data_IF_894974571972
#
_entry.id   IF_894974571972
#
_cell.length_a   1.000
_cell.length_b   1.000
_cell.length_c   1.000
_cell.angle_alpha   90.00
_cell.angle_beta   90.00
_cell.angle_gamma   90.00
#
_symmetry.space_group_name_H-M   'P 1'
#
loop_
_entity.id
_entity.type
_entity.pdbx_description
1 polymer ?
#
# COMPACT_ATOMS: atom_id res chain seq x y z
N UNK A 1 -4.00 17.45 34.41
CA UNK A 1 -3.67 18.96 33.26
C UNK A 1 -3.96 18.41 32.20
N UNK A 2 -4.47 19.33 30.93
CA UNK A 2 -4.89 19.29 29.92
C UNK A 2 -4.83 18.18 28.90
N UNK A 3 -5.69 17.76 28.71
CA UNK A 3 -6.14 17.51 27.08
C UNK A 3 -5.60 18.58 26.44
N UNK A 4 -4.54 18.22 25.25
CA UNK A 4 -4.54 19.04 23.87
C UNK A 4 -3.95 18.26 22.74
N UNK A 5 -4.97 17.49 22.27
CA UNK A 5 -5.20 17.94 20.61
C UNK A 5 -3.81 17.30 19.62
N UNK A 6 -3.62 16.87 19.42
CA UNK A 6 -2.95 16.58 17.81
C UNK A 6 -3.42 15.89 16.72
N UNK A 7 -3.92 16.69 16.21
CA UNK A 7 -4.43 16.24 14.38
C UNK A 7 -3.12 16.19 13.79
N UNK A 8 -3.50 14.42 12.69
CA UNK A 8 -2.42 14.70 12.14
C UNK A 8 -2.64 15.00 11.03
N UNK A 9 -1.52 15.85 10.24
CA UNK A 9 -1.21 15.78 9.22
C UNK A 9 -2.06 15.81 8.02
N UNK A 10 -3.45 16.54 7.44
CA UNK A 10 -3.60 15.85 5.97
C UNK A 10 -2.41 16.18 4.90
N UNK A 11 -1.77 14.83 4.48
CA UNK A 11 -0.87 15.38 3.75
C UNK A 11 -1.85 14.69 1.95
N UNK A 12 -1.57 15.91 1.84
CA UNK A 12 -2.53 16.19 0.45
C UNK A 12 -1.54 15.27 -0.21
N UNK A 13 -2.68 15.18 -1.41
CA UNK A 13 -2.20 13.50 -2.80
C UNK A 13 -1.88 14.69 -3.72
N UNK A 14 -0.34 14.86 -3.90
CA UNK A 14 0.38 15.16 -5.12
C UNK A 14 0.46 13.69 -6.34
N UNK A 15 -0.65 13.54 -6.41
CA UNK A 15 -0.64 12.95 -7.63
C UNK A 15 -0.25 13.58 -8.88
N UNK A 16 1.48 13.01 -9.22
CA UNK A 16 2.08 13.33 -10.19
C UNK A 16 2.40 12.60 -11.43
N UNK A 17 2.23 12.16 -12.23
CA UNK A 17 2.40 11.06 -12.81
C UNK A 17 4.39 10.99 -13.61
N UNK A 18 4.83 10.86 -12.69
CA UNK A 18 6.41 10.88 -13.11
C UNK A 18 6.73 9.58 -12.68
N UNK A 19 7.61 8.89 -13.57
CA UNK A 19 8.61 8.00 -12.63
C UNK A 19 8.80 7.67 -11.05
N UNK A 20 7.62 5.92 -10.90
CA UNK A 20 7.88 5.71 -9.54
C UNK A 20 9.45 5.48 -9.10
N UNK A 21 10.30 6.32 -8.93
CA UNK A 21 11.53 6.04 -8.80
C UNK A 21 12.06 5.51 -7.27
N UNK A 22 12.85 4.90 -6.90
CA UNK A 22 13.40 4.47 -5.85
C UNK A 22 15.11 5.14 -5.43
N UNK A 23 15.45 6.16 -4.86
CA UNK A 23 16.45 6.38 -4.21
C UNK A 23 17.43 5.29 -3.73
N UNK A 24 18.12 4.79 -4.25
CA UNK A 24 18.67 3.38 -3.81
C UNK A 24 19.75 3.63 -2.64
N UNK A 25 20.20 4.66 -2.69
CA UNK A 25 20.88 5.44 -1.54
C UNK A 25 20.62 5.04 -0.11
N UNK A 26 19.24 5.25 -0.06
CA UNK A 26 18.45 4.95 1.12
C UNK A 26 18.38 3.44 1.74
N UNK A 27 18.81 2.35 1.03
CA UNK A 27 18.49 0.78 1.37
C UNK A 27 20.32 0.58 2.50
N UNK A 28 20.59 1.13 2.56
CA UNK A 28 22.06 1.15 3.55
C UNK A 28 22.19 1.73 4.76
N UNK A 29 20.70 2.83 4.75
CA UNK A 29 20.29 3.81 6.00
C UNK A 29 19.68 3.12 7.38
N UNK A 30 19.48 3.60 8.40
CA UNK A 30 19.06 3.26 9.78
C UNK A 30 17.85 3.13 9.49
N UNK A 31 17.26 4.24 8.70
CA UNK A 31 15.37 4.37 8.49
C UNK A 31 14.85 3.20 7.58
N UNK A 32 15.55 2.75 6.16
CA UNK A 32 15.09 1.42 5.64
C UNK A 32 14.84 0.35 6.46
N UNK A 33 16.05 0.28 7.67
CA UNK A 33 15.98 -0.95 8.51
C UNK A 33 14.41 -1.51 8.98
N UNK A 34 13.98 -0.14 9.97
CA UNK A 34 13.24 0.30 10.89
C UNK A 34 11.67 0.29 9.87
N UNK A 35 11.99 0.51 8.57
CA UNK A 35 10.71 0.88 7.70
C UNK A 35 10.86 -0.55 6.78
N UNK A 36 11.77 -2.01 6.93
CA UNK A 36 11.90 -2.93 6.57
C UNK A 36 10.86 -3.35 7.55
N UNK A 37 11.52 -3.65 9.39
CA UNK A 37 10.55 -4.37 10.35
C UNK A 37 9.33 -3.73 10.33
N UNK A 38 9.12 -2.41 10.21
CA UNK A 38 7.37 -2.47 10.40
C UNK A 38 6.76 -2.43 9.50
N UNK A 39 6.92 -2.61 8.50
CA UNK A 39 6.41 -3.41 6.75
C UNK A 39 6.14 -4.34 7.13
N UNK A 40 7.32 -5.17 7.76
CA UNK A 40 7.05 -7.09 8.08
C UNK A 40 5.63 -7.34 8.57
N UNK A 41 5.54 -6.46 9.36
CA UNK A 41 4.66 -6.43 11.09
C UNK A 41 3.09 -6.08 10.22
N UNK A 42 3.45 -5.23 9.44
CA UNK A 42 2.26 -4.98 9.09
C UNK A 42 1.91 -5.82 7.76
N UNK A 43 2.57 -6.35 7.23
CA UNK A 43 2.62 -7.34 5.89
C UNK A 43 1.66 -8.34 6.93
N UNK A 44 2.42 -8.65 8.21
CA UNK A 44 1.30 -10.43 8.95
C UNK A 44 0.33 -10.17 9.26
N UNK A 45 -0.53 -8.53 8.87
CA UNK A 45 -1.77 -8.61 9.67
C UNK A 45 -2.34 -8.23 7.88
N UNK A 46 -2.22 -7.58 6.88
CA UNK A 46 -2.92 -7.32 5.98
C UNK A 46 -2.85 -8.45 4.45
N UNK A 47 -1.82 -9.48 4.80
CA UNK A 47 -1.59 -10.61 3.81
C UNK A 47 -2.74 -11.90 3.82
N UNK A 48 -3.11 -11.84 5.12
CA UNK A 48 -4.37 -12.76 5.12
C UNK A 48 -5.66 -12.24 4.39
N UNK A 49 -5.95 -11.32 5.08
CA UNK A 49 -7.00 -10.66 4.39
C UNK A 49 -7.16 -10.10 3.03
N UNK A 50 -6.28 -9.83 2.71
CA UNK A 50 -5.76 -9.14 1.21
C UNK A 50 -5.96 -10.05 0.54
N UNK A 51 -4.90 -11.47 0.68
CA UNK A 51 -5.19 -12.74 0.12
C UNK A 51 -6.53 -13.68 -0.16
N UNK A 52 -7.69 -13.54 0.71
CA UNK A 52 -7.90 -14.61 0.42
C UNK A 52 -9.70 -13.69 0.22
N UNK A 53 -10.04 -12.54 0.14
CA UNK A 53 -10.84 -11.41 0.00
C UNK A 53 -12.06 -11.24 0.95
N UNK A 54 -12.69 -12.49 1.48
CA UNK A 54 -13.61 -13.27 2.28
C UNK A 54 -13.62 -12.35 3.70
N UNK A 55 -12.32 -11.60 4.10
CA UNK A 55 -12.16 -11.11 6.11
C UNK A 55 -12.49 -9.86 5.06
N UNK A 56 -13.12 -9.22 4.23
CA UNK A 56 -13.17 -7.75 3.56
C UNK A 56 -14.75 -7.48 3.60
N UNK A 57 -15.66 -8.85 4.06
CA UNK A 57 -17.09 -7.89 4.24
C UNK A 57 -17.42 -8.01 5.78
N UNK A 58 -16.27 -8.41 6.86
CA UNK A 58 -16.37 -7.92 8.09
C UNK A 58 -15.57 -6.74 8.75
N UNK A 59 -16.45 -6.24 9.12
CA UNK A 59 -16.29 -4.56 9.45
C UNK A 59 -15.46 -4.11 9.92
N UNK A 60 -14.80 -4.74 11.09
CA UNK A 60 -13.87 -4.68 12.05
C UNK A 60 -12.25 -5.49 11.12
N UNK A 61 -12.11 -6.32 10.79
CA UNK A 61 -11.03 -6.96 9.57
C UNK A 61 -11.38 -5.66 9.14
N UNK A 62 -11.77 -5.27 7.77
CA UNK A 62 -12.14 -4.26 6.81
C UNK A 62 -11.21 -2.78 7.37
N UNK A 63 -11.70 -2.61 8.68
CA UNK A 63 -11.04 -1.36 9.45
C UNK A 63 -9.90 -1.09 10.20
N UNK A 64 -9.53 -2.60 10.44
CA UNK A 64 -7.85 -3.02 10.53
C UNK A 64 -7.42 -3.11 9.30
N UNK A 65 -7.86 -3.41 8.94
CA UNK A 65 -6.84 -3.54 7.24
C UNK A 65 -6.79 -1.96 6.35
N UNK A 66 -7.63 -0.76 6.15
CA UNK A 66 -7.84 0.11 6.35
C UNK A 66 -6.58 1.01 6.68
N UNK A 67 -6.85 0.77 8.42
CA UNK A 67 -5.56 1.09 9.37
C UNK A 67 -4.07 0.95 9.08
N UNK A 68 -4.21 -0.50 8.71
CA UNK A 68 -3.34 -0.69 8.53
C UNK A 68 -2.58 -0.58 7.53
N UNK A 69 -2.91 -0.21 6.27
CA UNK A 69 -2.65 0.26 4.85
C UNK A 69 -2.35 1.80 4.72
N UNK A 70 -3.59 2.30 5.51
CA UNK A 70 -2.75 3.62 6.08
C UNK A 70 -1.29 4.06 6.81
N UNK A 71 -0.94 3.27 7.48
CA UNK A 71 0.47 3.31 8.16
C UNK A 71 1.68 2.89 7.16
N UNK A 72 1.18 1.73 6.69
CA UNK A 72 2.18 1.65 5.22
C UNK A 72 2.09 2.78 4.55
N UNK A 73 1.38 3.34 3.81
CA UNK A 73 1.57 4.12 2.77
C UNK A 73 2.18 5.98 3.53
N UNK A 74 2.14 5.96 4.81
CA UNK A 74 2.50 6.90 5.80
C UNK A 74 4.10 7.08 5.99
N UNK A 75 4.58 5.36 6.31
CA UNK A 75 5.28 5.23 7.07
C UNK A 75 6.64 5.21 5.21
N UNK A 76 5.98 4.48 4.13
CA UNK A 76 6.63 4.55 3.21
C UNK A 76 6.99 6.12 2.53
N UNK A 77 6.23 6.85 2.79
CA UNK A 77 6.47 8.76 2.44
C UNK A 77 7.32 9.29 3.30
N UNK A 78 7.44 8.76 4.56
CA UNK A 78 8.88 9.35 5.51
C UNK A 78 9.45 8.46 4.97
N UNK A 79 10.18 7.47 4.43
CA UNK A 79 11.05 6.87 3.51
C UNK A 79 11.77 6.79 2.26
N UNK A 80 10.89 7.62 1.84
CA UNK A 80 10.72 8.10 0.04
C UNK A 80 10.58 6.41 -0.80
N UNK A 81 9.84 5.66 -0.09
CA UNK A 81 10.01 4.56 -0.67
C UNK A 81 8.25 4.72 -1.66
N UNK A 82 8.20 5.35 -2.92
CA UNK A 82 7.24 5.78 -3.40
C UNK A 82 6.17 4.98 -4.00
N UNK A 83 7.11 3.92 -4.64
CA UNK A 83 6.56 2.37 -5.28
C UNK A 83 5.16 1.37 -4.30
N UNK A 84 6.26 1.88 -3.00
CA UNK A 84 5.09 1.42 -2.04
C UNK A 84 4.42 2.07 -1.69
N UNK A 85 4.58 3.55 -1.33
CA UNK A 85 3.56 4.09 -0.60
C UNK A 85 2.33 4.19 -2.00
N UNK A 86 2.70 4.33 -3.53
CA UNK A 86 1.79 4.60 -4.47
C UNK A 86 1.08 3.58 -4.42
N UNK A 87 1.29 2.28 -4.65
CA UNK A 87 0.64 1.02 -4.59
C UNK A 87 -0.30 0.56 -3.52
N UNK A 88 0.38 1.04 -2.40
CA UNK A 88 -0.54 1.13 -0.84
C UNK A 88 -2.09 2.08 -1.28
N UNK A 89 -1.74 3.23 -2.03
CA UNK A 89 -2.72 4.08 -1.74
C UNK A 89 -3.59 3.58 -3.01
N UNK A 90 -3.16 2.85 -4.22
CA UNK A 90 -4.47 2.53 -5.27
C UNK A 90 -4.87 1.49 -4.62
N UNK A 91 -4.58 0.43 -3.79
CA UNK A 91 -5.22 -0.18 -2.64
C UNK A 91 -5.84 0.20 -1.81
N UNK A 92 -5.99 0.73 -1.21
CA UNK A 92 -6.95 1.96 -0.35
C UNK A 92 -8.49 2.34 -1.26
N UNK A 93 -8.07 3.29 -2.69
CA UNK A 93 -8.79 3.48 -3.18
C UNK A 93 -9.87 2.37 -3.54
N UNK A 94 -9.16 1.28 -4.23
CA UNK A 94 -9.98 -0.21 -4.69
C UNK A 94 -10.54 -0.59 -3.58
N UNK A 95 -10.40 -0.57 -2.46
CA UNK A 95 -11.33 -0.84 -1.26
C UNK A 95 -12.49 0.32 -0.99
N UNK A 96 -12.18 1.51 -1.08
CA UNK A 96 -13.67 2.46 -1.15
C UNK A 96 -14.21 1.86 -2.22
N UNK A 97 -13.96 1.62 -3.66
CA UNK A 97 -14.68 1.49 -4.84
C UNK A 97 -15.46 0.16 -4.58
N UNK A 98 -14.46 -0.89 -3.63
CA UNK A 98 -15.47 -1.92 -3.42
C UNK A 98 -16.53 -2.00 -2.77
N UNK A 99 -16.01 -1.66 -1.17
CA UNK A 99 -17.49 -0.78 -0.42
C UNK A 99 -18.39 0.08 -1.17
N UNK A 100 -18.58 0.63 -2.06
CA UNK A 100 -19.72 0.93 -2.78
C UNK A 100 -20.30 0.30 -3.44
N UNK A 101 -20.22 -1.09 -3.94
CA UNK A 101 -20.64 -1.86 -4.72
C UNK A 101 -20.48 -2.11 -5.97
N UNK A 102 -19.52 -1.07 -6.42
CA UNK A 102 -19.16 -0.88 -7.97
C UNK A 102 -18.54 -1.48 -8.54
N UNK A 103 -17.43 -2.32 -7.76
CA UNK A 103 -16.85 -3.42 -8.21
C UNK A 103 -16.67 -4.55 -7.51
N UNK A 104 -16.08 -6.01 -7.76
CA UNK A 104 -15.59 -6.96 -7.04
C UNK A 104 -14.14 -6.59 -6.65
N UNK A 105 -14.07 -7.02 -5.50
CA UNK A 105 -12.51 -6.92 -5.05
C UNK A 105 -11.31 -7.85 -5.73
N UNK A 106 -10.53 -7.22 -6.86
CA UNK A 106 -9.61 -7.74 -7.61
C UNK A 106 -8.68 -8.78 -6.66
N UNK A 107 -9.26 -10.05 -6.29
CA UNK A 107 -7.77 -10.47 -5.36
C UNK A 107 -6.38 -10.88 -6.33
N UNK A 108 -6.48 -10.87 -6.99
CA UNK A 108 -5.22 -11.67 -8.11
C UNK A 108 -4.03 -10.19 -7.77
N UNK A 109 -4.85 -9.18 -8.14
CA UNK A 109 -4.12 -7.66 -7.83
C UNK A 109 -3.30 -7.61 -6.33
N UNK A 110 -4.55 -7.75 -5.38
CA UNK A 110 -4.19 -7.72 -3.99
C UNK A 110 -3.23 -8.64 -4.13
N UNK A 111 -3.05 -9.77 -4.25
CA UNK A 111 -2.30 -11.20 -4.27
C UNK A 111 -1.02 -10.56 -4.11
N UNK A 112 -1.11 -10.10 -5.89
CA UNK A 112 0.59 -9.22 -6.52
C UNK A 112 0.48 -8.25 -5.84
N UNK A 113 -0.02 -7.48 -5.13
CA UNK A 113 0.38 -6.40 -4.48
C UNK A 113 1.09 -6.92 -3.01
N UNK A 114 0.60 -8.33 -1.88
CA UNK A 114 1.24 -8.57 -1.14
C UNK A 114 2.73 -8.98 -1.03
N UNK A 115 2.40 -9.58 -2.38
CA UNK A 115 3.68 -10.76 -3.26
C UNK A 115 4.78 -9.63 -3.32
N UNK A 116 4.75 -8.44 -3.69
CA UNK A 116 5.65 -7.13 -4.20
C UNK A 116 5.86 -6.80 -2.96
N UNK A 117 5.27 -6.28 -1.81
CA UNK A 117 5.47 -5.62 -0.53
C UNK A 117 6.67 -7.14 0.04
N UNK A 118 6.20 -8.36 0.05
CA UNK A 118 6.94 -9.63 0.38
C UNK A 118 8.68 -9.50 0.14
N UNK A 119 8.52 -9.39 -1.34
CA UNK A 119 9.49 -9.13 -1.70
C UNK A 119 10.50 -8.17 -1.48
N UNK A 120 9.79 -6.96 -1.06
CA UNK A 120 10.40 -5.41 -0.62
C UNK A 120 11.48 -5.94 0.91
N UNK A 121 10.10 -7.08 1.70
CA UNK A 121 10.74 -7.32 3.37
C UNK A 121 11.62 -8.52 3.18
N UNK A 122 11.84 -9.15 2.19
CA UNK A 122 12.87 -10.11 1.91
C UNK A 122 14.15 -9.76 1.17
N UNK A 123 13.85 -8.02 0.95
CA UNK A 123 14.97 -7.61 -0.15
C UNK A 123 15.65 -7.86 -1.11
N UNK A 124 14.51 -8.72 -1.93
CA UNK A 124 15.12 -9.63 -3.43
C UNK A 124 15.30 -8.68 -3.98
N UNK A 125 16.46 -8.95 -4.85
CA UNK A 125 17.08 -8.79 -6.19
C UNK A 125 16.93 -9.66 -6.97
N UNK A 126 16.69 -10.62 -7.46
CA UNK A 126 15.96 -11.26 -8.78
C UNK A 126 15.32 -12.26 -8.70
N UNK A 127 14.19 -12.65 -9.86
CA UNK A 127 14.54 -12.39 -10.69
C UNK A 127 13.99 -10.87 -11.17
N UNK A 128 12.75 -10.69 -10.44
CA UNK A 128 12.40 -9.23 -10.95
C UNK A 128 12.41 -8.29 -9.25
N UNK A 129 12.77 -7.41 -9.51
CA UNK A 129 13.08 -6.26 -8.58
C UNK A 129 11.28 -5.91 -8.14
N UNK A 130 11.61 -6.32 -6.91
CA UNK A 130 9.71 -5.90 -6.24
C UNK A 130 9.31 -4.34 -5.96
N UNK A 131 10.22 -3.22 -6.36
CA UNK A 131 9.83 -1.85 -6.30
C UNK A 131 9.60 -1.64 -7.63
N UNK A 132 9.99 -2.60 -8.60
CA UNK A 132 9.46 -1.83 -10.08
C UNK A 132 8.01 -2.83 -10.07
N UNK A 133 8.45 -4.30 -9.48
CA UNK A 133 6.64 -4.83 -10.15
C UNK A 133 5.46 -4.16 -9.14
N UNK A 134 6.07 -3.50 -8.22
CA UNK A 134 4.71 -2.84 -7.01
C UNK A 134 4.72 -1.22 -8.29
N UNK A 135 5.42 -0.81 -8.75
CA UNK A 135 5.25 0.37 -10.00
C UNK A 135 4.88 0.35 -10.61
N UNK A 136 4.76 -0.93 -11.37
CA UNK A 136 3.65 -1.69 -12.77
C UNK A 136 2.25 -1.31 -12.20
N UNK A 137 2.44 -2.19 -11.10
CA UNK A 137 1.02 -2.88 -10.58
C UNK A 137 0.41 -1.55 -10.35
N UNK A 138 0.68 -0.36 -9.55
CA UNK A 138 -0.02 0.92 -9.56
C UNK A 138 -0.79 1.27 -10.79
N UNK A 139 0.20 1.50 -11.76
CA UNK A 139 -0.52 1.55 -13.36
C UNK A 139 -1.85 1.01 -13.27
N UNK A 140 -1.49 -0.22 -12.86
CA UNK A 140 -2.85 -1.23 -13.53
C UNK A 140 -4.14 -1.01 -12.47
N UNK A 141 -3.54 -1.00 -11.14
CA UNK A 141 -4.57 -0.77 -9.74
C UNK A 141 -4.87 0.86 -10.51
N UNK A 142 -4.36 1.73 -10.82
CA UNK A 142 -5.33 3.36 -11.13
C UNK A 142 -6.39 2.94 -12.29
N UNK A 143 -5.62 1.94 -13.14
CA UNK A 143 -6.64 1.94 -14.41
C UNK A 143 -7.82 1.29 -14.08
N UNK A 144 -7.99 0.35 -13.54
CA UNK A 144 -9.11 -0.41 -12.29
C UNK A 144 -9.85 0.80 -12.13
N UNK A 145 -9.44 1.21 -11.44
CA UNK A 145 -10.29 2.39 -10.48
C UNK A 145 -10.83 3.21 -11.10
N UNK A 146 -9.93 3.68 -12.09
CA UNK A 146 -10.49 4.92 -13.00
C UNK A 146 -11.44 4.25 -13.79
N UNK A 147 -11.73 3.06 -14.16
CA UNK A 147 -12.81 2.70 -15.01
C UNK A 147 -14.15 2.86 -14.34
N UNK A 148 -13.93 2.03 -12.96
CA UNK A 148 -15.05 1.90 -12.16
C UNK A 148 -15.63 2.76 -11.60
N UNK A 149 -15.32 4.06 -11.13
CA UNK A 149 -15.33 5.47 -11.17
C UNK A 149 -16.14 6.31 -12.22
N UNK A 150 -15.69 5.93 -13.34
CA UNK A 150 -16.45 6.69 -14.66
C UNK A 150 -17.42 5.81 -15.48
N UNK A 151 -18.59 5.16 -14.74
CA UNK A 151 -19.39 4.09 -15.20
C UNK A 151 -20.78 4.37 -14.37
#
# INVERSE_FOLDING_TARGET
>A
VSSSESTPPSVSSTSSTGELGFDESIVNTPIWSTFIAELEQHLQVISPVLSSAEPLHDAENLRVTKRTLHTIKSSAMVVPVTPVSAATHEIENLLDVCQSGTIEFPQALAKEYVEGLAGVVQQKRTPMDPLCDLALLTGTLRNLCSQATSA
#
